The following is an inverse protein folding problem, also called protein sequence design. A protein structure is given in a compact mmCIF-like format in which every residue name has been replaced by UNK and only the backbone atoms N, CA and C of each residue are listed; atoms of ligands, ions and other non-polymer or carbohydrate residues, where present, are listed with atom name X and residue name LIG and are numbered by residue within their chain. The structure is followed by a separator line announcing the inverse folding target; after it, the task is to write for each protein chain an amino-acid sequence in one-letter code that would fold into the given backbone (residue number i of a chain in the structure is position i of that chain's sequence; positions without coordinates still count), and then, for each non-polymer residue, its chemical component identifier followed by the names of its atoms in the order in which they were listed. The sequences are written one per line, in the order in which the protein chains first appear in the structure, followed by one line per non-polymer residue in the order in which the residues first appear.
data_IF_297220877358
#
_entry.id   IF_297220877358
#
_cell.length_a   1.000
_cell.length_b   1.000
_cell.length_c   1.000
_cell.angle_alpha   90.00
_cell.angle_beta   90.00
_cell.angle_gamma   90.00
#
_symmetry.space_group_name_H-M   'P 1'
#
loop_
_entity.id
_entity.type
_entity.pdbx_description
1 polymer ?
#
# COMPACT_ATOMS: atom_id res chain seq x y z
N UNK A 1 -19.92 10.58 9.04
CA UNK A 1 -18.28 10.45 9.27
C UNK A 1 -16.99 10.78 8.64
N UNK A 2 -16.60 11.65 8.99
CA UNK A 2 -15.15 12.35 7.92
C UNK A 2 -13.68 11.18 8.56
N UNK A 3 -12.87 11.11 7.52
CA UNK A 3 -11.86 10.64 8.14
C UNK A 3 -11.51 10.77 9.47
N UNK A 4 -11.46 11.74 10.06
CA UNK A 4 -10.68 12.46 11.66
C UNK A 4 -11.54 11.78 12.65
N UNK A 5 -13.13 11.79 12.34
CA UNK A 5 -13.96 10.94 13.41
C UNK A 5 -13.81 9.41 12.92
N UNK A 6 -13.57 8.93 12.36
CA UNK A 6 -13.28 7.37 11.80
C UNK A 6 -11.96 6.92 12.55
N UNK A 7 -10.81 7.42 12.39
CA UNK A 7 -9.59 7.57 13.07
C UNK A 7 -10.26 7.30 14.82
N UNK A 8 -10.86 8.30 15.06
CA UNK A 8 -11.14 8.98 16.38
C UNK A 8 -12.27 7.68 16.94
N UNK A 9 -13.02 7.16 16.54
CA UNK A 9 -14.38 6.51 16.84
C UNK A 9 -13.58 4.85 16.76
N UNK A 10 -12.73 4.31 15.74
CA UNK A 10 -12.08 3.07 16.16
C UNK A 10 -11.04 3.34 17.23
N UNK A 11 -10.39 4.52 17.28
CA UNK A 11 -9.70 4.12 18.86
C UNK A 11 -10.00 4.45 20.15
N UNK A 12 -10.83 5.15 19.71
CA UNK A 12 -11.92 5.15 21.25
C UNK A 12 -12.71 3.92 21.65
N UNK A 13 -13.12 3.34 21.14
CA UNK A 13 -13.84 1.70 20.77
C UNK A 13 -12.86 1.02 20.90
N UNK A 14 -11.74 0.65 20.68
CA UNK A 14 -10.71 -0.35 21.27
C UNK A 14 -10.21 0.40 22.97
N UNK A 15 -9.81 1.59 22.88
CA UNK A 15 -9.40 1.93 24.31
C UNK A 15 -10.29 2.03 25.10
N UNK A 16 -11.92 1.95 24.70
CA UNK A 16 -12.63 1.79 26.25
C UNK A 16 -12.94 0.19 26.50
N UNK A 17 -12.74 -0.92 25.27
CA UNK A 17 -12.20 -2.26 25.38
C UNK A 17 -11.04 -2.66 26.31
N UNK A 18 -10.07 -1.90 26.79
CA UNK A 18 -8.81 -1.89 27.20
C UNK A 18 -7.32 -2.71 26.27
N UNK A 19 -7.61 -1.77 25.01
CA UNK A 19 -6.29 -2.10 24.50
C UNK A 19 -5.72 -0.44 25.05
N UNK A 20 -4.41 -0.61 24.58
CA UNK A 20 -3.49 0.65 24.96
C UNK A 20 -3.38 1.22 23.25
N UNK A 21 -3.29 2.65 23.13
CA UNK A 21 -3.31 3.32 21.73
C UNK A 21 -1.93 3.44 21.79
N UNK A 22 -1.70 2.40 20.97
CA UNK A 22 -0.04 2.81 20.43
C UNK A 22 0.32 3.46 18.97
N UNK A 23 1.50 4.37 18.67
CA UNK A 23 1.71 5.20 17.60
C UNK A 23 1.75 4.32 16.57
N UNK A 24 1.55 4.54 14.92
CA UNK A 24 2.17 4.37 14.15
C UNK A 24 3.44 4.08 14.21
N UNK A 25 3.82 3.16 13.85
CA UNK A 25 5.55 2.53 13.72
C UNK A 25 6.13 3.55 12.18
N UNK A 26 7.12 3.86 12.22
CA UNK A 26 7.64 3.73 10.79
C UNK A 26 7.39 3.33 9.54
N UNK A 27 7.29 3.71 8.46
CA UNK A 27 7.23 3.21 7.24
C UNK A 27 8.23 2.42 6.78
N UNK A 28 9.56 2.56 7.93
CA UNK A 28 11.18 1.91 7.50
C UNK A 28 10.95 0.91 8.60
N UNK A 29 10.61 -0.63 8.66
CA UNK A 29 10.97 -1.16 9.80
C UNK A 29 11.94 -1.68 9.90
N UNK A 30 12.38 -1.87 10.93
CA UNK A 30 13.55 -2.73 11.53
C UNK A 30 13.97 -4.05 11.01
N UNK A 31 12.51 -4.26 10.99
CA UNK A 31 12.26 -6.31 9.90
C UNK A 31 12.85 -6.05 8.97
N UNK A 32 14.40 -6.58 8.64
CA UNK A 32 15.06 -7.04 7.27
C UNK A 32 14.38 -7.70 6.59
N UNK A 33 13.13 -8.53 6.71
CA UNK A 33 12.81 -9.23 5.73
C UNK A 33 11.33 -8.58 4.85
N UNK A 34 10.93 -7.45 4.95
CA UNK A 34 10.24 -6.06 4.48
C UNK A 34 10.73 -5.43 4.26
N UNK A 35 10.17 -4.51 2.75
CA UNK A 35 11.05 -3.18 2.14
C UNK A 35 10.28 -2.25 3.24
N UNK A 36 9.08 -1.83 3.27
CA UNK A 36 8.30 -0.80 4.01
C UNK A 36 7.50 -1.99 4.85
N UNK A 37 6.71 -1.15 6.02
CA UNK A 37 5.26 -1.49 6.86
C UNK A 37 4.57 -1.50 6.18
N UNK A 38 4.01 -2.67 5.62
CA UNK A 38 3.24 -3.41 4.78
C UNK A 38 1.66 -3.30 5.72
N UNK A 39 1.66 -3.85 7.07
CA UNK A 39 0.86 -3.62 7.81
C UNK A 39 0.93 -3.33 9.54
N UNK A 40 -0.31 -3.60 9.87
CA UNK A 40 -0.20 -2.62 11.43
C UNK A 40 0.86 -3.41 12.52
N UNK A 41 0.49 -5.25 12.25
CA UNK A 41 1.20 -6.15 13.12
C UNK A 41 2.79 -6.38 12.71
N UNK A 42 3.90 -5.36 11.97
CA UNK A 42 5.01 -5.40 11.76
C UNK A 42 5.76 -4.78 12.72
N UNK A 43 5.61 -3.86 13.49
CA UNK A 43 5.94 -3.53 14.63
C UNK A 43 5.52 -3.82 15.56
N UNK A 44 4.62 -5.29 15.98
CA UNK A 44 4.31 -6.04 17.21
C UNK A 44 4.93 -7.57 16.72
N UNK A 45 5.69 -7.91 15.73
CA UNK A 45 6.46 -9.25 15.12
C UNK A 45 6.82 -10.12 16.62
N UNK A 46 8.28 -9.34 17.05
CA UNK A 46 8.35 -9.81 18.64
C UNK A 46 8.20 -10.34 19.15
N UNK A 47 6.94 -9.83 19.26
CA UNK A 47 5.64 -10.08 20.95
C UNK A 47 5.01 -11.33 20.35
N UNK A 48 5.09 -10.97 18.71
CA UNK A 48 3.89 -12.39 18.50
C UNK A 48 4.66 -13.95 18.77
N UNK A 49 5.92 -13.53 18.24
CA UNK A 49 6.72 -14.47 18.29
C UNK A 49 7.55 -14.85 19.80
N UNK A 50 7.10 -13.92 20.65
CA UNK A 50 7.32 -14.05 21.91
C UNK A 50 8.57 -13.88 21.80
N UNK A 51 9.52 -13.31 21.23
CA UNK A 51 11.20 -13.34 21.25
C UNK A 51 11.00 -11.70 22.12
N UNK A 52 10.20 -10.85 22.51
CA UNK A 52 10.10 -9.71 23.59
C UNK A 52 8.74 -9.88 24.21
N UNK A 53 8.95 -9.75 25.53
CA UNK A 53 7.65 -9.67 26.46
C UNK A 53 6.76 -8.34 26.04
N UNK A 54 5.56 -8.61 25.60
CA UNK A 54 4.71 -7.00 25.14
C UNK A 54 4.38 -6.63 26.67
N UNK A 55 5.13 -4.70 26.06
CA UNK A 55 4.04 -4.16 27.18
C UNK A 55 2.77 -3.89 27.96
N UNK A 56 1.92 -5.01 27.12
CA UNK A 56 0.85 -4.54 27.19
C UNK A 56 0.10 -6.46 26.98
N UNK A 57 -1.12 -6.31 26.91
CA UNK A 57 -1.62 -7.37 26.86
C UNK A 57 -2.45 -7.28 25.62
N UNK A 58 -2.93 -5.72 24.96
CA UNK A 58 -4.28 -5.55 24.12
C UNK A 58 -3.63 -4.24 23.50
N UNK A 59 -3.22 -3.93 22.28
CA UNK A 59 -2.80 -3.05 21.26
C UNK A 59 -4.14 -2.15 20.25
N UNK A 60 -3.93 -0.95 20.19
CA UNK A 60 -4.73 -0.55 19.17
C UNK A 60 -3.90 0.36 18.34
N UNK A 61 -3.89 0.64 17.13
CA UNK A 61 -2.81 1.44 15.81
C UNK A 61 -4.09 2.07 14.56
N UNK A 62 -3.01 3.34 13.89
CA UNK A 62 -3.76 3.42 13.17
C UNK A 62 -2.06 3.59 12.34
N UNK A 63 -1.71 2.35 11.68
CA UNK A 63 -0.57 2.19 11.29
C UNK A 63 -0.70 2.48 10.20
N UNK A 64 0.65 3.54 9.28
CA UNK A 64 0.83 3.87 7.99
C UNK A 64 1.69 2.89 7.84
N UNK A 65 0.88 2.57 6.36
CA UNK A 65 1.08 0.97 5.36
C UNK A 65 1.76 1.79 3.89
N UNK A 66 2.47 0.99 3.10
CA UNK A 66 3.24 1.07 1.59
C UNK A 66 3.08 -0.33 1.60
N UNK A 67 2.60 -0.07 0.28
CA UNK A 67 2.19 -1.85 -0.56
C UNK A 67 3.02 -1.59 -2.48
N UNK A 68 4.34 -1.01 -2.07
CA UNK A 68 5.18 -0.46 -2.99
C UNK A 68 6.32 -1.31 -4.04
N UNK A 69 6.45 -2.69 -3.09
CA UNK A 69 7.33 -3.49 -3.04
C UNK A 69 7.39 -5.09 -2.36
N UNK A 70 7.99 -5.95 -2.86
CA UNK A 70 8.31 -7.67 -2.12
C UNK A 70 6.80 -8.01 -2.73
N UNK A 71 6.08 -9.07 -1.47
CA UNK A 71 5.19 -10.00 -1.82
C UNK A 71 4.10 -8.98 -2.08
N UNK A 72 4.09 -7.71 -1.40
CA UNK A 72 2.42 -7.23 -1.31
C UNK A 72 3.31 -5.73 -2.15
N UNK A 73 2.58 -5.65 -3.28
CA UNK A 73 2.46 -4.65 -4.28
C UNK A 73 1.67 -4.26 -5.46
N UNK A 74 1.22 -3.27 -4.90
CA UNK A 74 -0.70 -2.97 -5.71
C UNK A 74 -0.04 -1.59 -6.75
N UNK A 75 1.20 -1.62 -6.64
CA UNK A 75 1.38 -0.28 -8.04
C UNK A 75 0.65 -0.17 -8.81
N UNK A 76 0.33 -1.34 -9.59
CA UNK A 76 0.03 -1.85 -11.06
C UNK A 76 -1.46 -1.29 -11.07
N UNK A 77 -1.62 -1.60 -10.05
CA UNK A 77 -3.53 -1.31 -9.62
C UNK A 77 -4.11 0.17 -9.52
N UNK A 78 -3.16 0.76 -9.15
CA UNK A 78 -3.04 2.21 -8.80
C UNK A 78 -3.81 3.03 -9.81
N UNK A 79 -4.74 4.07 -9.51
CA UNK A 79 -5.32 4.50 -10.79
C UNK A 79 -6.62 3.93 -11.13
N UNK A 80 -5.94 2.48 -11.42
CA UNK A 80 -7.04 1.81 -12.61
C UNK A 80 -8.68 0.98 -11.72
N UNK A 81 -8.50 0.65 -10.33
CA UNK A 81 -9.21 -0.69 -9.25
C UNK A 81 -9.46 1.39 -8.35
N UNK A 82 -11.25 0.76 -8.05
CA UNK A 82 -11.74 1.88 -7.11
C UNK A 82 -10.95 1.40 -5.20
N UNK A 83 -10.13 1.01 -5.34
CA UNK A 83 -9.95 0.45 -4.29
C UNK A 83 -8.58 0.51 -3.48
N UNK A 84 -7.26 0.95 -4.69
CA UNK A 84 -5.74 0.18 -4.10
C UNK A 84 -5.49 1.16 -3.89
N UNK A 85 -4.34 1.55 -3.27
CA UNK A 85 -3.42 2.66 -2.75
C UNK A 85 -2.16 2.25 -2.94
N UNK A 86 -0.94 3.06 -3.05
CA UNK A 86 0.32 2.79 -2.41
C UNK A 86 0.21 3.15 -0.98
N UNK A 87 -0.17 3.95 -0.41
CA UNK A 87 -0.08 4.64 0.78
C UNK A 87 -1.59 4.56 1.51
N UNK A 88 -1.42 3.74 2.49
CA UNK A 88 -2.80 3.59 2.97
C UNK A 88 -2.77 3.07 4.40
N UNK A 89 -3.42 3.83 5.19
CA UNK A 89 -3.92 3.50 6.85
C UNK A 89 -4.76 2.18 7.62
N UNK A 90 -3.89 1.42 7.90
CA UNK A 90 -4.20 0.40 8.39
C UNK A 90 -5.37 0.29 10.06
N UNK A 91 -6.02 0.17 10.24
CA UNK A 91 -7.11 0.01 11.64
C UNK A 91 -6.37 -1.38 12.43
N UNK A 92 -6.13 -1.24 13.02
CA UNK A 92 -5.38 -2.60 13.76
C UNK A 92 -5.94 -2.63 15.15
N UNK A 93 -6.50 -3.66 15.28
CA UNK A 93 -6.51 -3.78 17.00
C UNK A 93 -5.41 -5.69 17.25
N UNK A 94 -5.03 -5.46 18.28
CA UNK A 94 -4.28 -6.96 18.52
C UNK A 94 -4.37 -7.38 19.96
N UNK A 95 -4.14 -8.93 19.87
CA UNK A 95 -4.22 -9.46 21.43
C UNK A 95 -2.92 -10.43 21.57
N UNK A 96 -2.31 -9.94 22.10
CA UNK A 96 -0.61 -10.82 22.66
C UNK A 96 -0.87 -11.78 23.87
N UNK A 97 -1.55 -12.93 23.16
CA UNK A 97 -2.32 -14.03 24.71
C UNK A 97 -2.83 -13.84 25.50
N UNK A 98 -4.30 -13.04 25.04
CA UNK A 98 -4.85 -12.43 26.12
C UNK A 98 -6.25 -12.58 25.61
N UNK A 99 -7.12 -12.22 24.78
CA UNK A 99 -8.47 -12.59 23.72
C UNK A 99 -8.01 -13.42 22.73
N UNK A 100 -9.33 -13.82 22.11
CA UNK A 100 -9.04 -14.71 20.84
C UNK A 100 -10.50 -14.66 19.73
N UNK A 101 -11.22 -15.43 18.90
CA UNK A 101 -11.85 -15.27 18.36
C UNK A 101 -13.06 -15.26 18.37
N UNK A 102 -13.58 -15.46 19.96
CA UNK A 102 -14.69 -15.33 20.76
C UNK A 102 -15.17 -13.99 21.18
N UNK A 103 -14.13 -13.26 21.21
CA UNK A 103 -14.24 -11.75 21.57
C UNK A 103 -13.68 -11.22 20.21
N UNK A 104 -12.62 -11.17 19.24
CA UNK A 104 -12.16 -10.66 18.46
C UNK A 104 -13.33 -10.47 17.08
N UNK A 105 -14.04 -11.24 17.13
CA UNK A 105 -15.23 -11.47 16.07
C UNK A 105 -16.24 -10.48 16.40
N UNK A 106 -16.89 -10.88 17.64
CA UNK A 106 -18.00 -9.83 18.48
C UNK A 106 -18.16 -8.19 17.77
N UNK A 107 -16.08 -7.93 18.44
CA UNK A 107 -15.50 -6.89 18.35
C UNK A 107 -15.62 -6.33 17.20
N UNK A 108 -15.10 -6.84 16.23
CA UNK A 108 -15.44 -6.07 15.09
C UNK A 108 -16.67 -5.98 14.27
N UNK A 109 -17.31 -6.87 14.45
CA UNK A 109 -18.82 -6.71 14.53
C UNK A 109 -19.21 -5.77 14.84
N UNK A 110 -19.36 -5.52 16.03
CA UNK A 110 -20.09 -4.53 16.91
C UNK A 110 -19.26 -2.90 16.27
N UNK A 111 -18.06 -2.58 16.28
CA UNK A 111 -17.50 -1.55 15.29
C UNK A 111 -18.35 -1.06 14.19
N UNK A 112 -18.15 -2.66 13.25
CA UNK A 112 -19.07 -2.59 12.04
C UNK A 112 -20.80 -1.44 12.20
N UNK A 113 -21.01 -2.22 12.82
CA UNK A 113 -22.56 -2.09 12.70
C UNK A 113 -22.82 -1.16 14.06
N UNK A 114 -22.27 -1.38 15.03
CA UNK A 114 -23.14 -0.26 16.00
C UNK A 114 -22.16 1.16 16.21
N UNK A 115 -21.19 1.12 15.98
CA UNK A 115 -20.44 2.76 16.03
C UNK A 115 -20.32 3.15 14.40
N UNK A 116 -20.25 2.20 13.89
CA UNK A 116 -20.22 2.79 12.14
C UNK A 116 -21.65 3.22 11.09
N UNK A 117 -22.74 2.24 12.05
CA UNK A 117 -23.52 2.40 11.18
C UNK A 117 -23.69 1.70 9.63
N UNK A 118 -23.06 0.54 9.65
CA UNK A 118 -23.42 0.00 8.60
C UNK A 118 -24.39 -1.09 8.54
N UNK A 119 -24.58 -1.33 7.16
CA UNK A 119 -26.38 -2.24 7.53
C UNK A 119 -25.44 -3.55 7.58
N UNK A 120 -26.07 -3.98 8.37
CA UNK A 120 -26.20 -5.88 8.60
C UNK A 120 -26.21 -6.63 7.02
N UNK A 121 -27.58 -6.43 6.34
CA UNK A 121 -27.68 -6.67 5.00
C UNK A 121 -26.75 -6.47 4.29
N UNK A 122 -25.75 -5.71 4.30
CA UNK A 122 -24.49 -5.75 3.35
C UNK A 122 -23.40 -6.22 3.52
N UNK A 123 -23.58 -7.05 4.61
CA UNK A 123 -22.39 -7.77 5.17
C UNK A 123 -22.38 -8.84 4.54
N UNK A 124 -21.15 -9.28 4.33
CA UNK A 124 -20.97 -10.88 4.12
C UNK A 124 -19.31 -11.14 4.71
N UNK A 125 -19.22 -12.64 5.28
CA UNK A 125 -17.66 -12.88 5.95
C UNK A 125 -17.40 -14.23 5.21
N UNK A 126 -15.84 -13.94 4.79
CA UNK A 126 -15.48 -15.32 5.05
C UNK A 126 -14.77 -15.91 5.87
N UNK A 127 -14.65 -17.37 6.04
CA UNK A 127 -13.46 -17.99 7.32
C UNK A 127 -12.36 -18.91 6.11
N UNK A 128 -11.53 -19.74 6.68
CA UNK A 128 -10.96 -20.49 6.39
C UNK A 128 -11.58 -21.71 6.18
N UNK A 129 -11.45 -22.76 5.09
CA UNK A 129 -12.33 -24.11 4.85
C UNK A 129 -12.63 -24.70 6.06
N UNK A 130 -11.02 -24.90 6.71
CA UNK A 130 -11.22 -25.59 8.35
C UNK A 130 -11.22 -25.26 9.45
N UNK A 131 -11.83 -23.91 9.61
CA UNK A 131 -11.92 -22.85 10.77
C UNK A 131 -13.57 -23.08 10.98
N UNK A 132 -13.86 -24.51 11.45
CA UNK A 132 -15.49 -24.13 12.06
C UNK A 132 -15.60 -23.82 13.07
N UNK A 133 -14.91 -23.23 13.80
CA UNK A 133 -14.85 -22.37 14.83
C UNK A 133 -15.46 -21.39 14.77
N UNK A 134 -14.36 -20.32 14.02
CA UNK A 134 -14.65 -18.96 13.39
C UNK A 134 -16.60 -18.80 12.63
N UNK A 135 -16.61 -19.83 11.90
CA UNK A 135 -18.09 -19.89 11.03
C UNK A 135 -19.17 -20.07 12.38
N UNK A 136 -19.13 -21.22 13.55
CA UNK A 136 -19.92 -21.33 14.69
C UNK A 136 -19.72 -19.85 15.81
N UNK A 137 -18.80 -18.91 15.44
CA UNK A 137 -19.07 -17.90 16.31
C UNK A 137 -19.44 -16.80 15.39
N UNK A 138 -19.81 -16.60 13.78
CA UNK A 138 -20.42 -15.69 13.32
C UNK A 138 -21.86 -16.00 13.04
N UNK A 139 -22.12 -17.42 12.69
CA UNK A 139 -23.82 -17.24 12.95
C UNK A 139 -24.25 -17.17 14.04
N UNK A 140 -23.57 -18.19 15.12
CA UNK A 140 -24.46 -19.00 16.53
C UNK A 140 -24.45 -17.83 17.60
N UNK A 141 -23.10 -16.74 17.98
CA UNK A 141 -22.86 -15.95 19.03
C UNK A 141 -23.02 -14.50 18.15
N UNK A 142 -22.80 -13.83 16.86
CA UNK A 142 -22.99 -12.39 16.33
C UNK A 142 -24.10 -12.98 15.40
N UNK A 143 -24.78 -14.06 14.54
CA UNK A 143 -25.70 -13.79 14.15
C UNK A 143 -26.25 -13.55 12.50
N UNK A 144 -25.05 -13.84 11.75
CA UNK A 144 -24.64 -13.78 10.72
C UNK A 144 -25.27 -14.63 9.98
N UNK A 145 -26.37 -14.60 8.88
CA UNK A 145 -27.39 -15.58 8.25
C UNK A 145 -26.13 -16.45 7.72
N UNK A 146 -26.28 -17.63 7.94
CA UNK A 146 -25.54 -18.72 6.80
C UNK A 146 -25.13 -18.39 5.61
N UNK A 147 -26.32 -18.09 4.74
CA UNK A 147 -25.49 -17.94 3.18
C UNK A 147 -25.36 -16.44 2.99
N UNK A 148 -25.22 -16.00 4.20
CA UNK A 148 -23.84 -14.62 3.89
C UNK A 148 -22.31 -15.44 4.44
N UNK A 149 -22.21 -16.43 4.74
CA UNK A 149 -20.98 -17.13 5.54
C UNK A 149 -20.30 -17.82 4.76
N UNK A 150 -19.34 -17.35 3.80
CA UNK A 150 -18.63 -18.50 2.69
C UNK A 150 -17.14 -18.93 3.10
N UNK A 151 -17.07 -20.57 3.06
CA UNK A 151 -16.00 -20.74 3.05
C UNK A 151 -14.64 -20.31 2.11
N UNK A 152 -13.86 -20.40 2.26
CA UNK A 152 -12.65 -20.24 1.49
C UNK A 152 -11.07 -20.65 1.77
N UNK A 153 -10.15 -21.13 1.27
CA UNK A 153 -9.23 -21.80 1.39
C UNK A 153 -7.65 -20.39 1.50
N UNK A 154 -7.27 -20.40 0.38
CA UNK A 154 -5.73 -19.22 0.55
C UNK A 154 -6.02 -18.08 0.68
N UNK A 155 -7.07 -17.76 0.06
CA UNK A 155 -7.79 -16.58 0.55
C UNK A 155 -7.65 -16.25 2.25
N UNK A 156 -8.33 -17.01 2.99
CA UNK A 156 -8.48 -17.03 4.46
C UNK A 156 -6.93 -17.24 4.97
N UNK A 157 -6.00 -17.73 4.59
CA UNK A 157 -4.87 -17.54 5.12
C UNK A 157 -4.09 -16.87 5.14
N UNK A 158 -3.95 -16.31 6.01
CA UNK A 158 -3.17 -15.03 6.03
C UNK A 158 -1.29 -15.24 6.55
N UNK A 159 -0.81 -15.00 5.95
CA UNK A 159 0.98 -14.93 6.36
C UNK A 159 1.18 -13.46 6.14
N UNK A 160 2.46 -12.99 6.89
CA UNK A 160 3.24 -11.80 6.86
C UNK A 160 3.72 -11.60 5.37
N UNK A 161 4.76 -12.99 5.06
CA UNK A 161 5.86 -12.81 3.93
C UNK A 161 5.96 -14.34 3.82
N UNK A 162 7.47 -14.79 3.07
CA UNK A 162 7.53 -16.02 3.23
C UNK A 162 7.87 -16.99 4.18
N UNK A 163 8.21 -16.07 5.34
CA UNK A 163 8.34 -16.33 6.68
C UNK A 163 7.70 -16.03 7.81
N UNK A 164 7.65 -15.98 9.05
CA UNK A 164 7.08 -15.71 10.62
C UNK A 164 5.40 -15.54 11.01
N UNK A 165 4.85 -14.90 11.91
CA UNK A 165 3.36 -15.49 11.94
C UNK A 165 2.39 -15.58 11.13
N UNK A 166 1.69 -16.45 10.86
CA UNK A 166 0.66 -16.83 10.24
C UNK A 166 -0.75 -17.45 11.24
N UNK A 167 -1.80 -17.51 10.43
CA UNK A 167 -2.59 -18.86 10.82
C UNK A 167 -4.15 -18.43 9.94
N UNK A 168 -5.03 -19.14 9.92
CA UNK A 168 -6.47 -18.61 9.70
C UNK A 168 -7.10 -17.37 9.94
N UNK A 169 -7.71 -16.56 9.03
CA UNK A 169 -8.31 -15.55 9.11
C UNK A 169 -9.76 -15.40 8.41
N UNK A 170 -10.62 -14.70 8.69
CA UNK A 170 -11.62 -14.51 8.39
C UNK A 170 -12.39 -13.20 8.35
N UNK A 171 -12.96 -12.78 7.39
CA UNK A 171 -13.09 -11.14 6.84
C UNK A 171 -14.35 -10.82 6.32
N UNK A 172 -14.37 -9.56 6.37
CA UNK A 172 -15.48 -8.65 6.42
C UNK A 172 -15.87 -8.10 5.32
N UNK A 173 -17.02 -8.21 4.34
CA UNK A 173 -16.45 -7.87 3.29
C UNK A 173 -18.31 -6.73 3.30
N UNK A 174 -18.51 -5.41 2.62
CA UNK A 174 -19.53 -4.87 2.11
C UNK A 174 -19.80 -4.83 0.46
N UNK A 175 -21.36 -5.50 0.64
CA UNK A 175 -22.04 -5.25 -0.73
C UNK A 175 -21.96 -3.74 -0.86
N UNK A 176 -21.85 -3.37 -2.34
CA UNK A 176 -21.33 -1.33 -2.52
C UNK A 176 -22.93 -2.31 -3.79
N UNK A 177 -23.40 -3.10 -4.05
CA UNK A 177 -24.64 -2.99 -4.64
C UNK A 177 -24.35 -3.67 -6.32
N UNK A 178 -25.59 -4.10 -7.39
CA UNK A 178 -25.83 -4.84 -7.90
C UNK A 178 -24.76 -3.62 -9.37
N UNK A 179 -24.95 -2.38 -9.04
CA UNK A 179 -24.28 -1.73 -10.06
C UNK A 179 -22.30 -1.98 -10.10
N UNK A 180 -21.92 -2.44 -8.96
CA UNK A 180 -20.53 -3.15 -8.61
C UNK A 180 -20.25 -4.48 -9.87
N UNK A 181 -21.13 -5.45 -10.34
CA UNK A 181 -20.80 -6.43 -10.79
C UNK A 181 -21.90 -7.42 -10.23
N UNK A 182 -21.29 -8.73 -10.90
CA UNK A 182 -21.89 -9.88 -10.39
C UNK A 182 -22.09 -10.65 -8.69
N UNK A 183 -23.38 -10.65 -8.82
CA UNK A 183 -23.74 -10.99 -7.19
C UNK A 183 -23.00 -12.31 -7.14
N UNK A 184 -23.15 -13.10 -5.75
CA UNK A 184 -22.72 -14.60 -4.93
C UNK A 184 -21.48 -14.26 -3.76
N UNK A 185 -21.74 -13.31 -3.38
CA UNK A 185 -20.76 -13.03 -2.19
C UNK A 185 -19.14 -12.93 -2.67
N UNK A 186 -18.32 -12.65 -1.58
CA UNK A 186 -16.99 -12.66 -2.26
C UNK A 186 -16.19 -13.97 -2.81
N UNK A 187 -16.92 -15.09 -2.72
CA UNK A 187 -16.31 -16.15 -3.19
C UNK A 187 -16.65 -16.45 -4.77
N UNK A 188 -17.62 -15.82 -5.44
CA UNK A 188 -18.16 -16.19 -6.82
C UNK A 188 -18.28 -14.80 -7.33
N UNK A 189 -18.87 -13.88 -6.46
CA UNK A 189 -19.35 -12.40 -7.25
C UNK A 189 -18.08 -11.13 -7.90
N UNK A 190 -18.05 -10.32 -7.92
CA UNK A 190 -17.51 -8.97 -8.52
C UNK A 190 -16.61 -8.37 -7.10
N UNK A 191 -15.01 -8.43 -7.08
CA UNK A 191 -14.39 -7.85 -6.40
C UNK A 191 -14.73 -6.28 -6.13
N UNK A 192 -15.14 -5.66 -7.09
CA UNK A 192 -15.45 -4.25 -7.07
C UNK A 192 -16.65 -4.01 -6.59
N UNK A 193 -17.90 -4.95 -6.29
CA UNK A 193 -18.82 -5.11 -5.49
C UNK A 193 -18.67 -5.39 -3.90
N UNK A 194 -17.92 -6.72 -3.82
CA UNK A 194 -17.84 -7.24 -2.35
C UNK A 194 -16.59 -6.77 -2.20
N UNK A 195 -16.74 -5.32 -1.52
CA UNK A 195 -15.24 -5.07 -0.83
C UNK A 195 -14.47 -5.63 0.35
N UNK A 196 -13.58 -6.17 0.52
CA UNK A 196 -13.26 -6.09 1.82
C UNK A 196 -12.91 -5.02 2.41
N UNK A 197 -13.48 -4.55 3.72
CA UNK A 197 -13.26 -4.05 4.77
C UNK A 197 -12.41 -3.88 6.00
N UNK A 198 -12.29 -5.60 6.38
CA UNK A 198 -11.73 -5.97 7.54
C UNK A 198 -11.09 -7.27 7.50
N UNK A 199 -9.78 -7.47 7.90
CA UNK A 199 -9.64 -9.09 7.80
C UNK A 199 -9.13 -9.22 9.08
N UNK A 200 -9.63 -10.67 10.24
CA UNK A 200 -9.24 -10.84 11.63
C UNK A 200 -8.21 -12.15 11.61
N UNK A 201 -7.48 -12.00 11.75
CA UNK A 201 -6.28 -13.11 12.09
C UNK A 201 -6.16 -13.52 13.21
N UNK A 202 -6.15 -15.03 12.86
CA UNK A 202 -5.97 -15.80 14.38
C UNK A 202 -4.65 -16.55 14.41
N UNK A 203 -4.01 -15.84 14.32
CA UNK A 203 -2.30 -15.86 14.57
C UNK A 203 -1.89 -17.50 15.30
N UNK A 204 -1.46 -18.44 15.06
CA UNK A 204 -1.58 -19.83 15.50
C UNK A 204 0.17 -20.25 15.00
N UNK A 205 0.38 -19.95 14.18
CA UNK A 205 1.65 -20.61 13.70
C UNK A 205 2.93 -19.42 13.49
N UNK A 206 3.96 -19.91 13.48
CA UNK A 206 5.60 -19.37 12.95
C UNK A 206 5.82 -20.60 11.66
N UNK A 207 6.17 -19.82 10.31
CA UNK A 207 6.10 -20.44 9.21
C UNK A 207 7.64 -20.29 8.94
N UNK A 208 8.25 -21.20 8.88
CA UNK A 208 9.96 -21.20 8.87
C UNK A 208 10.46 -21.51 7.53
N UNK A 209 11.38 -21.23 7.07
CA UNK A 209 12.07 -20.85 5.19
C UNK A 209 11.51 -22.49 4.98
N UNK A 210 11.52 -23.43 5.74
CA UNK A 210 11.52 -25.11 5.31
C UNK A 210 10.18 -24.98 5.04
N UNK A 211 9.18 -24.13 5.25
CA UNK A 211 7.88 -24.25 4.88
C UNK A 211 6.82 -24.76 6.29
N UNK A 212 7.76 -25.52 6.99
CA UNK A 212 7.21 -25.83 8.07
C UNK A 212 6.60 -24.91 9.55
N UNK A 213 5.18 -25.50 9.97
CA UNK A 213 4.40 -24.12 10.58
C UNK A 213 4.39 -25.04 12.03
N UNK A 214 5.13 -24.04 12.99
CA UNK A 214 5.85 -24.27 14.54
C UNK A 214 4.61 -23.07 15.18
N UNK A 215 3.88 -24.10 15.88
CA UNK A 215 2.93 -23.41 16.87
C UNK A 215 3.37 -22.13 18.03
N UNK A 216 2.86 -21.07 17.46
CA UNK A 216 3.06 -19.74 18.42
C UNK A 216 2.95 -20.35 20.03
N UNK A 217 3.66 -19.76 20.91
CA UNK A 217 3.69 -19.75 22.47
C UNK A 217 2.41 -19.56 23.00
N UNK A 218 1.57 -18.33 22.17
CA UNK A 218 0.21 -18.63 22.52
C UNK A 218 -0.45 -17.60 21.45
N UNK A 219 -1.50 -18.35 21.56
CA UNK A 219 -2.51 -17.71 20.00
C UNK A 219 -3.21 -16.26 19.48
N UNK A 220 -2.36 -15.35 18.91
CA UNK A 220 -2.50 -14.08 19.30
C UNK A 220 -3.74 -13.69 18.22
N UNK A 221 -4.24 -12.20 18.26
CA UNK A 221 -5.11 -11.72 17.62
C UNK A 221 -4.39 -10.74 16.84
N UNK A 222 -4.61 -10.48 15.55
CA UNK A 222 -4.03 -9.43 14.43
C UNK A 222 -5.18 -9.03 13.83
N UNK A 223 -5.29 -7.71 13.59
CA UNK A 223 -6.83 -7.19 12.63
C UNK A 223 -6.45 -6.23 11.55
N UNK A 224 -6.90 -5.98 10.39
CA UNK A 224 -6.18 -4.98 9.69
C UNK A 224 -7.59 -4.48 8.77
N UNK A 225 -7.96 -3.11 8.99
CA UNK A 225 -9.26 -2.98 8.30
C UNK A 225 -8.59 -1.55 7.74
N UNK A 226 -8.61 -1.89 5.78
CA UNK A 226 -8.51 -0.66 5.39
C UNK A 226 -9.37 0.40 5.67
N UNK A 227 -8.60 1.67 6.14
CA UNK A 227 -9.27 3.17 6.58
C UNK A 227 -10.27 3.88 5.48
N UNK A 228 -9.16 3.86 3.72
CA UNK A 228 -9.58 3.86 2.98
C UNK A 228 -10.69 3.40 1.95
N UNK A 229 -10.94 2.40 2.48
CA UNK A 229 -11.98 1.33 1.92
C UNK A 229 -13.01 1.57 2.75
N UNK A 230 -12.48 1.54 4.07
CA UNK A 230 -14.15 2.16 5.40
C UNK A 230 -14.89 3.46 4.87
N UNK A 231 -13.87 4.48 4.20
CA UNK A 231 -14.33 5.60 3.97
C UNK A 231 -15.82 5.69 2.94
N UNK A 232 -15.26 5.64 1.70
CA UNK A 232 -16.35 5.55 0.90
C UNK A 232 -17.35 4.94 1.14
N UNK A 233 -17.99 4.03 2.11
CA UNK A 233 -18.70 3.16 2.55
C UNK A 233 -19.29 3.96 3.58
N UNK A 234 -18.93 4.52 5.06
CA UNK A 234 -19.54 5.60 5.55
C UNK A 234 -19.81 6.71 4.88
N UNK A 235 -19.34 7.22 3.94
CA UNK A 235 -19.55 8.40 2.83
C UNK A 235 -21.24 8.22 2.09
N UNK A 236 -20.82 7.30 1.56
CA UNK A 236 -21.63 6.57 0.42
C UNK A 236 -20.49 7.38 -0.93
N UNK A 237 -19.78 6.93 -0.98
CA UNK A 237 -19.14 7.20 -2.38
C UNK A 237 -18.34 5.72 -2.72
N UNK A 238 -18.53 5.69 -4.12
CA UNK A 238 -17.88 4.66 -4.98
C UNK A 238 -16.43 4.20 -4.88
N UNK A 239 -15.52 5.23 -4.94
CA UNK A 239 -13.91 4.88 -4.69
C UNK A 239 -13.38 5.77 -3.46
N UNK A 240 -12.46 4.68 -2.98
CA UNK A 240 -11.36 6.06 -2.12
C UNK A 240 -10.98 7.53 -2.82
N UNK A 241 -11.20 7.67 -4.02
CA UNK A 241 -10.76 8.66 -4.14
C UNK A 241 -11.51 9.58 -4.67
N UNK A 242 -12.97 9.22 -3.98
CA UNK A 242 -13.78 10.21 -3.90
C UNK A 242 -14.35 10.68 -2.36
N UNK A 243 -13.14 10.31 -1.63
CA UNK A 243 -13.43 10.51 0.23
C UNK A 243 -12.96 11.98 0.45
N UNK A 244 -13.57 12.62 1.42
CA UNK A 244 -12.83 13.74 2.43
C UNK A 244 -11.41 13.99 2.01
N UNK A 245 -10.88 12.34 2.16
CA UNK A 245 -9.27 11.92 2.62
C UNK A 245 -8.13 12.36 1.07
N UNK A 246 -8.70 12.15 -0.08
CA UNK A 246 -8.47 12.01 -1.36
C UNK A 246 -9.05 12.94 -2.25
N UNK A 247 -9.97 13.92 -2.40
CA UNK A 247 -10.77 14.86 -3.12
C UNK A 247 -9.99 15.90 -2.67
N UNK A 248 -9.44 16.29 -1.82
CA UNK A 248 -8.42 17.47 -1.88
C UNK A 248 -7.39 17.46 -2.98
N UNK A 249 -6.88 16.66 -2.37
CA UNK A 249 -5.45 15.97 -2.84
C UNK A 249 -5.63 16.47 -4.93
N UNK A 250 -6.64 15.50 -5.06
CA UNK A 250 -7.06 14.97 -6.56
C UNK A 250 -7.74 16.54 -7.51
N UNK A 251 -7.72 17.27 -6.34
CA UNK A 251 -8.52 18.52 -6.81
C UNK A 251 -7.11 19.73 -7.25
N UNK A 252 -6.24 19.98 -6.16
CA UNK A 252 -4.74 20.44 -6.31
C UNK A 252 -4.11 19.73 -7.81
N UNK A 253 -4.34 18.39 -7.84
CA UNK A 253 -3.35 17.74 -9.46
C UNK A 253 -4.07 17.93 -10.37
N UNK A 254 -5.96 18.33 -10.48
CA UNK A 254 -6.59 18.89 -11.61
C UNK A 254 -6.55 20.08 -11.51
N UNK A 255 -5.67 20.78 -10.77
CA UNK A 255 -5.47 22.63 -11.00
C UNK A 255 -4.39 22.54 -11.62
N UNK A 256 -3.20 22.09 -11.00
CA UNK A 256 -1.87 21.74 -11.64
C UNK A 256 -1.70 21.12 -13.07
N UNK A 257 -2.20 20.33 -13.18
CA UNK A 257 -2.58 20.01 -14.91
C UNK A 257 -4.10 20.54 -16.11
N UNK A 258 -4.65 21.11 -15.07
CA UNK A 258 -5.41 22.51 -16.44
C UNK A 258 -6.85 21.29 -16.22
N UNK A 259 -6.47 20.15 -15.70
CA UNK A 259 -8.03 18.94 -16.25
C UNK A 259 -8.69 18.54 -15.19
N UNK A 260 -9.88 18.33 -15.55
CA UNK A 260 -10.98 18.19 -14.52
C UNK A 260 -11.07 16.45 -14.21
N UNK A 261 -11.12 15.97 -13.21
CA UNK A 261 -11.30 14.84 -12.37
C UNK A 261 -13.27 14.54 -12.91
N UNK A 262 -13.62 13.34 -13.65
CA UNK A 262 -14.49 12.97 -13.98
C UNK A 262 -15.10 13.20 -15.65
N UNK A 263 -14.07 13.69 -16.20
CA UNK A 263 -14.28 14.45 -17.20
C UNK A 263 -14.07 13.17 -18.30
N UNK A 264 -13.03 12.55 -18.27
CA UNK A 264 -12.40 11.54 -19.45
C UNK A 264 -11.78 10.09 -18.57
N UNK A 265 -11.95 8.92 -18.66
CA UNK A 265 -11.48 8.15 -17.79
C UNK A 265 -10.46 7.69 -17.49
N UNK A 266 -9.01 7.84 -18.83
CA UNK A 266 -7.96 8.01 -19.18
C UNK A 266 -7.03 9.00 -18.47
N UNK A 267 -8.05 10.02 -18.04
CA UNK A 267 -7.15 11.44 -17.78
C UNK A 267 -7.41 11.04 -16.00
N UNK A 268 -8.70 10.32 -15.91
CA UNK A 268 -8.87 10.05 -13.97
C UNK A 268 -8.18 9.08 -13.59
N UNK A 269 -7.68 8.13 -14.06
CA UNK A 269 -6.53 7.21 -13.71
C UNK A 269 -5.31 8.02 -13.30
N UNK A 270 -4.64 8.73 -14.43
CA UNK A 270 -3.80 9.63 -14.33
C UNK A 270 -3.80 10.86 -12.65
N UNK A 271 -4.83 11.61 -12.89
CA UNK A 271 -5.06 12.46 -11.51
C UNK A 271 -5.31 11.23 -10.27
N UNK A 272 -5.91 10.37 -10.69
CA UNK A 272 -5.70 9.50 -9.35
C UNK A 272 -4.33 8.35 -9.02
N UNK A 273 -3.77 8.31 -9.76
CA UNK A 273 -2.20 8.06 -9.32
C UNK A 273 -1.48 9.03 -9.06
N UNK A 274 -1.57 10.52 -9.04
CA UNK A 274 -0.85 11.79 -9.00
C UNK A 274 -1.23 11.62 -7.31
N UNK A 275 -2.52 12.16 -7.06
CA UNK A 275 -3.18 11.75 -5.71
C UNK A 275 -2.92 11.52 -4.66
N UNK A 276 -2.63 9.51 -5.02
CA UNK A 276 -1.75 8.41 -4.21
C UNK A 276 -0.32 8.67 -3.94
N UNK A 277 0.25 8.74 -5.31
CA UNK A 277 1.64 8.76 -4.65
C UNK A 277 2.22 10.11 -4.23
N UNK A 278 1.47 11.20 -4.46
CA UNK A 278 1.35 12.37 -3.34
C UNK A 278 1.66 12.14 -1.99
N UNK A 279 0.56 11.28 -1.41
CA UNK A 279 0.68 10.92 -0.09
C UNK A 279 1.89 9.50 0.02
N UNK A 280 2.29 8.91 -0.59
CA UNK A 280 3.43 7.91 -0.81
C UNK A 280 4.62 8.76 -0.68
N UNK A 281 4.79 9.56 -1.27
CA UNK A 281 6.30 10.24 -1.60
C UNK A 281 6.39 11.42 -0.17
N UNK A 282 5.28 11.82 -0.07
CA UNK A 282 5.06 12.90 1.46
C UNK A 282 5.63 12.15 2.97
N UNK A 283 5.01 10.84 2.65
CA UNK A 283 5.38 10.40 4.07
C UNK A 283 5.96 8.93 3.92
N UNK A 284 6.86 8.75 2.65
CA UNK A 284 8.11 7.83 2.67
C UNK A 284 9.19 9.16 2.88
N UNK A 285 9.10 10.30 2.83
CA UNK A 285 10.27 11.67 2.92
C UNK A 285 10.11 11.96 4.46
N UNK A 286 8.94 11.79 5.13
CA UNK A 286 8.41 12.06 6.18
C UNK A 286 9.31 11.03 7.47
N UNK A 287 9.62 9.99 6.98
CA UNK A 287 9.95 9.01 7.72
C UNK A 287 11.34 8.77 7.22
N UNK A 288 12.16 9.56 6.41
CA UNK A 288 13.28 9.27 6.40
C UNK A 288 14.09 8.45 4.98
N UNK A 289 13.37 8.85 3.92
CA UNK A 289 13.76 8.23 3.24
C UNK A 289 13.94 8.60 1.78
N UNK A 290 14.90 8.66 1.10
CA UNK A 290 15.56 9.85 0.20
C UNK A 290 15.52 9.01 -1.38
N UNK A 291 15.36 10.14 -2.02
CA UNK A 291 15.31 9.15 -3.54
C UNK A 291 16.74 9.05 -4.54
N UNK A 292 16.95 7.94 -4.18
CA UNK A 292 18.58 6.94 -4.95
C UNK A 292 17.86 6.20 -5.56
N UNK A 293 19.10 5.47 -6.16
CA UNK A 293 18.86 4.29 -7.24
C UNK A 293 19.02 3.05 -6.81
N UNK A 294 19.13 2.92 -5.04
CA UNK A 294 19.00 1.44 -4.63
C UNK A 294 18.00 1.51 -3.55
N UNK A 295 17.11 0.17 -3.24
CA UNK A 295 16.70 -0.06 -2.14
C UNK A 295 15.18 0.96 -2.17
N UNK A 296 15.01 1.25 -0.85
CA UNK A 296 13.86 2.02 -0.67
C UNK A 296 13.76 3.27 -1.61
N UNK A 297 14.76 3.85 -1.46
CA UNK A 297 15.06 5.30 -2.02
C UNK A 297 14.83 5.00 -3.37
N UNK A 298 15.00 4.29 -4.52
CA UNK A 298 14.91 3.45 -5.78
C UNK A 298 13.16 3.36 -6.12
N UNK A 299 12.36 2.91 -5.16
CA UNK A 299 11.07 3.03 -4.52
C UNK A 299 10.79 4.05 -4.54
N UNK A 300 10.50 4.92 -3.86
CA UNK A 300 10.39 6.78 -3.51
C UNK A 300 10.63 7.12 -4.71
N UNK A 301 12.03 7.04 -5.56
CA UNK A 301 12.29 8.06 -6.78
C UNK A 301 11.34 7.34 -8.10
N UNK A 302 11.20 5.95 -7.83
CA UNK A 302 10.18 5.54 -9.04
C UNK A 302 8.42 6.09 -8.80
N UNK A 303 8.00 6.17 -7.33
CA UNK A 303 6.65 6.44 -6.99
C UNK A 303 6.90 8.01 -7.66
N UNK A 304 7.93 8.51 -7.42
CA UNK A 304 7.68 10.20 -7.75
C UNK A 304 7.73 10.28 -9.27
N UNK A 305 8.97 9.83 -9.69
CA UNK A 305 8.82 9.65 -11.50
C UNK A 305 7.54 9.76 -12.07
N UNK A 306 7.01 8.47 -11.36
CA UNK A 306 5.25 8.22 -12.18
C UNK A 306 4.65 9.08 -12.09
N UNK A 307 4.43 9.73 -11.14
CA UNK A 307 4.03 11.20 -10.78
C UNK A 307 3.95 12.30 -12.04
N UNK A 308 5.23 12.22 -11.89
CA UNK A 308 5.79 13.36 -12.56
C UNK A 308 5.57 13.44 -14.04
N UNK A 309 5.54 12.21 -14.68
CA UNK A 309 5.16 11.24 -16.10
C UNK A 309 3.75 11.55 -16.43
N UNK A 310 2.81 10.88 -15.34
CA UNK A 310 1.31 11.14 -15.65
C UNK A 310 0.89 12.69 -15.30
N UNK A 311 1.38 13.80 -14.71
CA UNK A 311 1.46 15.12 -15.24
C UNK A 311 2.16 15.63 -16.71
N UNK A 312 3.07 15.05 -16.90
CA UNK A 312 3.41 15.40 -18.38
C UNK A 312 2.40 14.94 -19.39
N UNK A 313 1.99 13.82 -19.22
CA UNK A 313 0.70 13.14 -19.87
C UNK A 313 -0.08 13.92 -19.93
N UNK A 314 -0.47 14.43 -19.00
CA UNK A 314 -1.59 15.14 -19.10
C UNK A 314 -1.52 16.94 -19.39
N UNK A 315 -0.08 17.08 -20.14
CA UNK A 315 -0.25 18.18 -21.07
C UNK A 315 0.62 19.15 -19.87
N UNK A 316 0.89 18.67 -18.79
CA UNK A 316 1.97 20.20 -17.77
C UNK A 316 3.44 19.88 -17.77
N UNK A 317 3.91 21.06 -18.18
CA UNK A 317 5.34 20.81 -17.69
C UNK A 317 5.59 21.93 -16.85
N UNK A 318 4.87 22.57 -15.86
CA UNK A 318 5.20 23.02 -14.53
C UNK A 318 5.73 21.83 -13.62
N UNK A 319 6.41 22.24 -12.31
CA UNK A 319 5.92 21.48 -11.23
C UNK A 319 5.08 21.41 -10.21
N UNK A 320 4.40 19.98 -10.22
CA UNK A 320 3.67 19.80 -9.53
C UNK A 320 3.71 19.22 -8.41
N UNK A 321 4.68 18.61 -7.70
CA UNK A 321 5.10 17.68 -6.53
C UNK A 321 4.98 18.92 -5.57
N UNK A 322 5.62 20.00 -5.65
CA UNK A 322 5.07 20.76 -4.38
C UNK A 322 3.70 21.47 -3.77
N UNK A 323 2.88 21.75 -4.73
CA UNK A 323 1.68 21.55 -4.34
C UNK A 323 0.88 20.63 -4.12
N UNK A 324 1.17 19.45 -4.64
CA UNK A 324 0.40 18.09 -4.23
C UNK A 324 0.68 17.71 -2.91
N UNK A 325 2.14 18.21 -3.07
CA UNK A 325 2.42 17.68 -0.82
C UNK A 325 2.15 18.36 -0.11
N UNK A 326 2.06 19.93 -0.61
CA UNK A 326 1.24 20.90 0.32
C UNK A 326 -0.02 20.51 0.63
N UNK A 327 -1.05 19.83 -0.17
CA UNK A 327 -2.24 19.29 -0.24
C UNK A 327 -2.23 18.58 0.98
N UNK A 328 -1.36 17.04 0.80
CA UNK A 328 -0.78 16.49 1.40
C UNK A 328 -1.25 16.53 3.13
N UNK A 329 0.13 17.80 3.29
CA UNK A 329 0.19 18.03 4.50
C UNK A 329 -1.05 18.70 5.14
N UNK A 330 -1.39 19.28 4.18
CA UNK A 330 -3.40 20.21 4.98
C UNK A 330 -4.10 19.20 4.87
N UNK A 331 -4.36 18.21 4.27
CA UNK A 331 -5.16 17.08 4.62
C UNK A 331 -4.58 16.13 5.84
N UNK A 332 -3.52 15.72 5.50
CA UNK A 332 -3.32 14.70 6.77
C UNK A 332 -2.31 15.03 8.25
N UNK A 333 -1.72 16.30 8.46
CA UNK A 333 -0.70 17.14 9.26
C UNK A 333 -1.77 17.10 10.88
N UNK A 334 -2.92 17.25 10.47
CA UNK A 334 -3.47 17.11 12.02
C UNK A 334 -3.37 15.37 12.70
N UNK A 335 -3.48 14.90 11.95
CA UNK A 335 -3.56 13.27 12.37
C UNK A 335 -1.94 13.00 12.41
N UNK A 336 -0.74 13.61 11.38
CA UNK A 336 1.12 13.32 11.68
C UNK A 336 1.31 14.68 11.59
N UNK A 337 1.16 15.35 12.80
CA UNK A 337 1.81 16.36 13.26
C UNK A 337 3.32 16.53 12.62
N UNK A 338 4.08 15.64 12.48
CA UNK A 338 5.46 15.49 11.65
C UNK A 338 5.44 15.62 10.19
N UNK A 339 4.63 15.88 9.81
CA UNK A 339 4.02 16.13 8.38
C UNK A 339 4.24 17.88 8.54
N UNK A 340 3.83 18.68 9.21
CA UNK A 340 3.72 19.78 9.56
C UNK A 340 5.23 20.48 10.23
N UNK A 341 5.87 19.69 10.99
CA UNK A 341 7.18 19.97 11.19
C UNK A 341 8.50 19.67 10.19
N UNK A 342 8.00 18.73 8.87
CA UNK A 342 8.99 18.59 8.21
C UNK A 342 8.59 19.46 7.06
N UNK A 343 7.81 19.83 6.96
CA UNK A 343 7.36 20.77 5.25
C UNK A 343 8.36 21.34 4.76
N UNK A 344 8.92 21.76 4.89
CA UNK A 344 10.10 22.34 4.13
C UNK A 344 11.09 21.46 3.66
N UNK A 345 11.49 20.63 4.43
CA UNK A 345 12.44 19.89 3.70
C UNK A 345 11.67 18.59 2.95
N UNK A 346 10.37 18.17 3.19
CA UNK A 346 9.63 16.98 2.26
C UNK A 346 9.92 17.94 1.08
N UNK A 347 8.58 18.82 1.00
CA UNK A 347 8.82 19.79 -0.09
C UNK A 347 10.00 19.79 -1.04
N UNK A 348 11.25 20.59 -0.79
CA UNK A 348 12.35 20.10 -1.29
C UNK A 348 13.23 19.24 -1.85
N UNK A 349 12.62 18.08 -0.89
CA UNK A 349 13.49 16.82 -1.42
C UNK A 349 12.74 16.18 -2.60
N UNK A 350 11.38 16.09 -2.39
CA UNK A 350 10.67 15.68 -3.85
C UNK A 350 11.00 16.92 -4.86
N UNK A 351 11.05 18.26 -4.85
CA UNK A 351 10.75 18.86 -5.93
C UNK A 351 12.46 18.70 -6.42
N UNK A 352 13.83 18.47 -5.92
CA UNK A 352 15.12 18.45 -6.40
C UNK A 352 14.72 17.04 -7.34
N UNK A 353 14.24 16.30 -6.71
CA UNK A 353 13.99 15.13 -7.80
C UNK A 353 13.08 15.27 -9.20
N UNK A 354 12.01 16.00 -9.12
CA UNK A 354 10.95 16.05 -10.12
C UNK A 354 11.87 17.20 -11.18
N UNK A 355 12.69 18.15 -10.39
CA UNK A 355 13.28 18.97 -11.22
C UNK A 355 14.41 18.43 -12.05
N UNK A 356 15.07 17.44 -11.32
CA UNK A 356 16.03 16.39 -11.93
C UNK A 356 15.44 15.35 -13.28
N UNK A 357 14.47 14.84 -13.17
CA UNK A 357 13.97 13.92 -14.00
C UNK A 357 12.82 14.84 -15.03
N UNK A 358 12.30 16.16 -14.83
CA UNK A 358 11.78 16.48 -15.72
C UNK A 358 13.11 17.75 -17.09
N UNK A 359 14.45 17.06 -16.97
CA UNK A 359 15.35 17.52 -17.59
C UNK A 359 15.61 16.57 -18.52
N UNK A 360 15.14 15.25 -18.38
CA UNK A 360 15.52 13.95 -19.30
C UNK A 360 14.03 13.40 -19.50
N UNK A 361 13.28 14.06 -19.20
CA UNK A 361 11.43 13.37 -19.19
C UNK A 361 11.13 13.69 -20.82
N UNK A 362 10.94 15.22 -21.50
CA UNK A 362 10.99 14.95 -22.44
C UNK A 362 11.69 14.03 -23.82
N UNK A 363 13.10 13.88 -23.76
CA UNK A 363 13.49 13.08 -24.45
C UNK A 363 13.78 11.66 -24.63
N UNK A 364 13.04 11.22 -23.11
CA UNK A 364 13.37 10.20 -22.85
C UNK A 364 12.00 9.60 -23.59
N UNK A 365 10.52 10.28 -23.33
CA UNK A 365 9.70 9.86 -24.07
C UNK A 365 9.21 10.01 -25.44
N UNK A 366 10.34 10.75 -26.13
CA UNK A 366 10.33 10.96 -27.54
C UNK A 366 11.48 9.70 -27.88
N UNK A 367 12.15 9.43 -27.22
CA UNK A 367 12.85 7.98 -27.41
C UNK A 367 11.94 6.33 -27.57
N UNK A 368 10.74 6.69 -26.98
CA UNK A 368 10.12 5.63 -26.28
C UNK A 368 8.94 5.70 -27.84
N UNK A 369 8.72 6.93 -27.59
CA UNK A 369 7.53 6.60 -28.34
C UNK A 369 7.93 6.23 -30.21
N UNK A 370 9.24 6.39 -30.47
CA UNK A 370 10.14 6.34 -31.34
C UNK A 370 9.91 4.92 -31.92
N UNK A 371 9.96 3.99 -30.34
CA UNK A 371 10.27 2.10 -30.57
C UNK A 371 8.60 2.01 -30.62
N UNK A 372 7.75 2.32 -29.64
CA UNK A 372 6.59 2.35 -29.27
C UNK A 372 5.75 2.13 -31.13
N UNK A 373 6.08 3.44 -31.65
CA UNK A 373 5.97 2.86 -33.22
C UNK A 373 6.57 1.78 -34.16
N UNK A 374 8.01 1.40 -34.04
CA UNK A 374 8.23 0.17 -34.40
C UNK A 374 7.90 -1.12 -34.17
N UNK A 375 6.94 -0.80 -33.07
CA UNK A 375 6.18 -2.38 -32.45
C UNK A 375 7.16 -3.24 -31.45
N UNK A 376 7.98 -2.83 -30.74
CA UNK A 376 9.05 -3.56 -30.10
C UNK A 376 10.03 -2.37 -29.07
N UNK A 377 9.87 -2.40 -27.79
CA UNK A 377 10.92 -1.80 -27.18
C UNK A 377 12.37 -2.75 -26.67
N UNK A 378 13.71 -2.42 -27.80
CA UNK A 378 14.95 -2.86 -27.39
C UNK A 378 15.52 -3.20 -26.29
N UNK A 379 16.04 -4.11 -25.73
CA UNK A 379 16.67 -3.86 -24.42
C UNK A 379 18.04 -2.78 -23.95
N UNK A 380 18.57 -2.64 -25.17
CA UNK A 380 19.54 -1.49 -25.23
C UNK A 380 18.87 -0.22 -25.07
N UNK A 381 17.52 0.23 -25.70
CA UNK A 381 16.65 1.70 -25.88
C UNK A 381 16.36 1.48 -24.11
N UNK A 382 15.72 0.08 -23.80
CA UNK A 382 15.05 0.32 -22.18
C UNK A 382 16.40 0.68 -21.27
N UNK A 383 17.23 -0.06 -21.81
CA UNK A 383 18.76 0.31 -20.95
C UNK A 383 19.11 2.09 -20.77
N UNK A 384 18.99 2.32 -22.50
CA UNK A 384 19.25 3.84 -22.08
C UNK A 384 18.23 4.71 -21.32
N UNK A 385 16.94 4.48 -21.44
CA UNK A 385 15.79 5.13 -21.30
C UNK A 385 16.32 5.03 -19.35
N UNK A 386 16.76 3.84 -18.98
CA UNK A 386 16.61 3.55 -17.77
C UNK A 386 18.28 4.36 -17.03
N UNK A 387 19.22 4.21 -17.89
CA UNK A 387 20.57 4.66 -17.48
C UNK A 387 20.47 5.98 -17.28
N UNK A 388 20.11 6.57 -18.88
CA UNK A 388 20.52 8.16 -19.14
C UNK A 388 19.52 8.90 -18.77
N UNK A 389 18.47 8.49 -19.46
CA UNK A 389 17.12 9.33 -19.23
C UNK A 389 16.61 9.25 -17.84
N UNK A 390 16.64 8.70 -16.76
CA UNK A 390 16.44 7.65 -15.61
C UNK A 390 14.89 7.07 -15.82
N UNK A 391 14.39 6.58 -16.44
CA UNK A 391 13.24 6.02 -16.71
C UNK A 391 13.41 5.05 -15.99
N UNK A 392 12.66 4.75 -14.48
CA UNK A 392 12.77 3.34 -14.12
C UNK A 392 12.14 2.59 -14.88
N UNK A 393 12.27 1.03 -15.31
CA UNK A 393 12.08 0.39 -15.95
C UNK A 393 11.06 -0.14 -16.04
N UNK A 394 9.96 0.09 -15.07
CA UNK A 394 8.84 -0.21 -14.55
C UNK A 394 7.84 0.52 -15.33
N UNK A 395 8.25 2.05 -15.18
CA UNK A 395 7.45 3.23 -16.34
C UNK A 395 8.00 3.04 -17.90
N UNK A 396 8.71 2.07 -18.28
CA UNK A 396 8.90 1.82 -19.85
C UNK A 396 7.97 0.80 -19.88
N UNK A 397 7.77 -0.28 -18.93
CA UNK A 397 7.21 -1.32 -18.93
C UNK A 397 5.74 -0.91 -18.95
N UNK A 398 5.41 -0.15 -18.14
CA UNK A 398 4.02 0.52 -17.89
C UNK A 398 3.23 1.40 -19.69
N UNK A 399 4.15 1.81 -19.73
CA UNK A 399 4.08 2.83 -21.17
C UNK A 399 3.82 2.12 -22.09
N UNK A 400 4.57 1.02 -22.05
CA UNK A 400 5.02 0.33 -23.55
C UNK A 400 3.58 -1.22 -23.27
N UNK A 401 3.06 -1.59 -22.51
CA UNK A 401 2.12 -2.15 -22.45
C UNK A 401 0.91 -1.55 -22.42
N UNK A 402 0.46 -0.14 -22.17
CA UNK A 402 -0.68 0.44 -22.76
C UNK A 402 -0.70 0.75 -23.72
N UNK A 403 0.17 0.56 -24.97
CA UNK A 403 0.21 0.61 -26.39
C UNK A 403 -0.01 -1.18 -26.69
N UNK A 404 0.61 -2.32 -26.12
CA UNK A 404 0.08 -3.77 -26.48
C UNK A 404 1.76 -3.85 -26.92
N UNK A 405 2.86 -3.19 -26.47
CA UNK A 405 4.50 -3.21 -26.90
C UNK A 405 5.07 -4.32 -25.52
N UNK A 406 5.83 -4.95 -26.25
CA UNK A 406 7.06 -5.83 -25.58
C UNK A 406 8.01 -5.22 -25.64
N UNK A 407 8.69 -5.22 -23.83
CA UNK A 407 10.21 -4.48 -23.68
C UNK A 407 10.83 -6.12 -23.76
N UNK A 408 12.07 -5.73 -24.58
CA UNK A 408 12.97 -6.85 -24.40
C UNK A 408 13.99 -6.87 -23.01
N UNK A 409 13.44 -7.57 -22.02
CA UNK A 409 13.44 -7.81 -20.81
C UNK A 409 14.71 -8.33 -20.64
N UNK A 410 15.35 -9.65 -21.07
CA UNK A 410 16.38 -10.05 -21.42
C UNK A 410 18.11 -9.10 -21.70
N UNK A 411 17.45 -8.91 -22.79
CA UNK A 411 18.59 -7.93 -23.09
C UNK A 411 18.76 -6.50 -22.17
N UNK A 412 17.80 -6.21 -22.06
CA UNK A 412 17.93 -4.83 -20.32
C UNK A 412 18.81 -5.70 -19.39
N UNK A 413 18.26 -7.12 -18.90
CA UNK A 413 19.05 -7.25 -17.96
C UNK A 413 20.20 -7.55 -18.25
N UNK A 414 21.12 -8.39 -18.93
CA UNK A 414 22.36 -7.98 -19.87
C UNK A 414 22.89 -6.90 -19.20
N UNK A 415 22.18 -5.96 -20.16
CA UNK A 415 23.06 -4.70 -20.16
C UNK A 415 23.34 -4.24 -19.05
N UNK A 416 22.07 -4.20 -17.78
CA UNK A 416 22.58 -3.83 -16.68
C UNK A 416 23.48 -4.72 -15.92
N UNK A 417 23.35 -5.86 -15.72
CA UNK A 417 24.63 -7.08 -15.43
C UNK A 417 25.86 -6.56 -15.85
N UNK A 418 25.84 -5.98 -17.03
CA UNK A 418 27.50 -5.52 -17.62
C UNK A 418 27.88 -4.18 -17.29
N UNK A 419 26.86 -3.68 -16.66
CA UNK A 419 27.26 -1.81 -16.12
C UNK A 419 27.16 -2.41 -14.59
N UNK A 420 26.86 -3.58 -13.90
CA UNK A 420 26.97 -3.36 -12.53
C UNK A 420 28.85 -4.03 -12.64
N UNK A 421 28.88 -5.08 -13.32
CA UNK A 421 30.31 -5.66 -13.67
C UNK A 421 31.17 -4.47 -13.95
N UNK A 422 31.20 -3.81 -14.35
CA UNK A 422 32.41 -2.65 -14.81
C UNK A 422 32.19 -1.35 -13.70
N UNK A 423 31.44 -1.33 -13.08
CA UNK A 423 31.21 -0.53 -11.71
C UNK A 423 31.75 -1.21 -10.61
N UNK A 424 31.70 -2.63 -10.77
CA UNK A 424 32.57 -3.30 -9.69
C UNK A 424 34.27 -3.62 -9.76
N UNK A 425 34.35 -3.94 -11.07
CA UNK A 425 36.27 -3.87 -11.76
C UNK A 425 36.25 -2.13 -11.38
N UNK A 426 35.45 -0.82 -11.65
CA UNK A 426 36.09 0.41 -11.23
C UNK A 426 36.75 0.93 -9.68
N UNK A 427 35.27 0.37 -8.63
CA UNK A 427 35.22 0.33 -7.43
C UNK A 427 36.54 -0.54 -6.82
N UNK A 428 37.07 -1.77 -7.36
CA UNK A 428 38.19 -2.21 -7.01
C UNK A 428 39.54 -1.81 -7.16
N UNK A 429 39.77 -0.60 -8.66
CA UNK A 429 41.04 -0.26 -8.82
C UNK A 429 41.42 0.84 -8.19
N UNK A 430 40.97 1.58 -7.23
CA UNK A 430 41.15 2.36 -6.39
C UNK A 430 42.31 2.31 -5.00
N UNK A 431 42.33 0.76 -4.54
CA UNK A 431 43.37 0.75 -3.57
C UNK A 431 44.96 0.22 -4.14
N UNK A 432 45.46 0.52 -5.31
CA UNK A 432 46.91 -0.16 -5.29
C UNK A 432 47.56 1.72 -5.63
N UNK A 433 47.85 2.53 -4.71
CA UNK A 433 49.58 3.01 -5.36
C UNK A 433 49.62 3.69 -4.26
N UNK A 434 50.27 3.34 -3.27
CA UNK A 434 51.09 3.85 -2.35
C UNK A 434 52.24 3.03 -1.44
N UNK A 435 53.20 3.36 -1.70
CA UNK A 435 54.60 2.60 -1.67
C UNK A 435 54.92 1.57 -2.55
N UNK A 436 56.09 2.10 -3.61
CA UNK A 436 57.50 1.32 -3.68
C UNK A 436 58.03 2.53 -4.66
N UNK A 437 58.73 3.41 -3.61
CA UNK A 437 60.28 3.86 -4.08
C UNK A 437 61.12 3.74 -2.96
N UNK A 438 61.85 3.01 -3.28
CA UNK A 438 63.58 2.85 -2.39
C UNK A 438 64.33 4.56 -2.43
#
# INVERSE_FOLDING_TARGET
MDASQLRRAFTEFFVERGHVSVPSASLIPHDQTVLFTVAGMVQFKPYFLGDEPAPFKRATTIQKCVRAGGKHNDLDQIGLTSRHLTFFEMLGNFSFGDYFKEQAIPFAWELVTDVLKLDPNKLWITVHLSDDEAEAIWRDQVGVPQERIQRLDEDNWWQMSDTGPCGPCSEIYYDKGESYGADGGPAFGSDERFMEIWNLVFMQYDRQPDGSLVPLPKPCIDTGAGFERILPVIQGKGSVYDTDLLQPILKVASEATGVSYGADPSSDVKLRIMADHARSMTFLVSDGVFPTNESRGYVLRRIIRRAVLRSYQLGTSDLVTPKLIQAVIDTMGEAYPELISQRNYIISSVQREEEKFRQTLQSGIVQLEEELKRGSVSGEVAFRLHDTCGFPIELTKEISNERGVAVDMEGFDILMSEQRARARAAGLGVDVNDEETE
#
